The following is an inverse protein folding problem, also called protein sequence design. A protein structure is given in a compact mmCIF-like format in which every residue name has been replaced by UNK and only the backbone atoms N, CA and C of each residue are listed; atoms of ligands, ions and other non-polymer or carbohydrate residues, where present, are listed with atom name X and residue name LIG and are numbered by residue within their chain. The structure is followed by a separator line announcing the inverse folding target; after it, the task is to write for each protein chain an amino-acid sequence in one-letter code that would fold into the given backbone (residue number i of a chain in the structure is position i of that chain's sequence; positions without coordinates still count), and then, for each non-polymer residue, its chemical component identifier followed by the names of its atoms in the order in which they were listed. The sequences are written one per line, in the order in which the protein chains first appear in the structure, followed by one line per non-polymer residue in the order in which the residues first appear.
data_IF_128805714766
#
_entry.id   IF_128805714766
#
_cell.length_a   1.000
_cell.length_b   1.000
_cell.length_c   1.000
_cell.angle_alpha   90.00
_cell.angle_beta   90.00
_cell.angle_gamma   90.00
#
_symmetry.space_group_name_H-M   'P 1'
#
loop_
_entity.id
_entity.type
_entity.pdbx_description
1 polymer ?
#
# COMPACT_ATOMS: atom_id res chain seq x y z
N UNK A 1 -6.39 -61.02 -11.93
CA UNK A 1 -7.18 -59.75 -11.24
C UNK A 1 -5.90 -59.05 -10.62
N UNK A 2 -5.35 -57.93 -11.33
CA UNK A 2 -5.01 -56.81 -10.72
C UNK A 2 -5.61 -56.01 -10.57
N UNK A 3 -5.59 -55.19 -8.84
CA UNK A 3 -6.65 -54.22 -8.52
C UNK A 3 -5.62 -52.77 -8.96
N UNK A 4 -5.79 -52.30 -9.90
CA UNK A 4 -5.10 -50.62 -10.02
C UNK A 4 -5.60 -49.77 -9.03
N UNK A 5 -5.77 -49.92 -8.29
CA UNK A 5 -5.54 -48.43 -7.33
C UNK A 5 -5.43 -46.93 -8.02
N UNK A 6 -6.37 -46.40 -8.76
CA UNK A 6 -5.85 -45.07 -8.53
C UNK A 6 -5.54 -44.44 -7.66
N UNK A 7 -4.84 -43.90 -6.91
CA UNK A 7 -4.18 -42.76 -6.59
C UNK A 7 -4.47 -41.94 -6.99
N UNK A 8 -5.82 -41.22 -7.12
CA UNK A 8 -6.26 -40.10 -7.47
C UNK A 8 -5.77 -39.01 -5.98
N UNK A 9 -4.46 -38.97 -6.56
CA UNK A 9 -4.11 -37.80 -5.84
C UNK A 9 -4.79 -36.63 -5.84
N UNK A 10 -4.98 -35.52 -4.81
CA UNK A 10 -6.12 -34.56 -5.17
C UNK A 10 -5.39 -33.47 -5.57
N UNK A 11 -5.63 -33.35 -7.35
CA UNK A 11 -5.43 -31.79 -8.01
C UNK A 11 -5.76 -30.64 -7.04
N UNK A 12 -5.88 -30.63 -5.35
CA UNK A 12 -6.26 -29.21 -4.82
C UNK A 12 -5.38 -28.51 -5.25
N UNK A 13 -5.99 -27.56 -6.44
CA UNK A 13 -4.54 -26.76 -7.00
C UNK A 13 -3.73 -26.17 -6.27
N UNK A 14 -2.40 -25.91 -6.76
CA UNK A 14 -1.98 -24.48 -6.27
C UNK A 14 -2.39 -23.84 -6.92
N UNK A 15 -3.58 -22.99 -5.69
CA UNK A 15 -4.08 -21.54 -5.58
C UNK A 15 -2.61 -20.69 -5.57
N UNK A 16 -2.33 -20.33 -6.82
CA UNK A 16 -1.68 -18.89 -6.56
C UNK A 16 -2.63 -18.20 -5.71
N UNK A 17 -2.04 -17.68 -4.48
CA UNK A 17 -2.58 -17.13 -3.40
C UNK A 17 -2.72 -15.52 -4.13
N UNK A 18 -3.62 -15.06 -4.51
CA UNK A 18 -4.06 -13.82 -5.10
C UNK A 18 -4.24 -13.02 -4.34
N UNK A 19 -4.11 -12.55 -3.01
CA UNK A 19 -4.49 -11.50 -2.11
C UNK A 19 -4.89 -10.06 -3.20
N UNK A 20 -6.17 -9.56 -3.08
CA UNK A 20 -6.26 -8.58 -3.66
C UNK A 20 -6.17 -7.09 -2.95
N UNK A 21 -5.58 -6.31 -3.60
CA UNK A 21 -6.13 -4.64 -2.68
C UNK A 21 -6.77 -4.08 -3.51
N UNK A 22 -8.18 -3.52 -2.72
CA UNK A 22 -9.46 -3.60 -2.61
C UNK A 22 -9.58 -1.49 -2.47
N UNK A 23 -8.69 -1.12 -1.76
CA UNK A 23 -8.79 0.36 -1.87
C UNK A 23 -6.92 0.73 -1.25
N UNK A 24 -6.97 1.90 -2.02
CA UNK A 24 -5.50 2.51 -1.32
C UNK A 24 -5.93 4.18 -1.12
N UNK A 25 -5.90 4.82 0.00
CA UNK A 25 -6.25 6.33 -0.34
C UNK A 25 -5.12 6.92 0.72
N UNK A 26 -5.19 8.13 0.79
CA UNK A 26 -4.30 9.24 1.71
C UNK A 26 -4.98 9.40 2.65
N UNK A 27 -5.33 9.08 4.70
CA UNK A 27 -5.96 9.74 5.22
C UNK A 27 -5.26 11.12 5.84
N UNK A 28 -4.43 11.03 6.78
CA UNK A 28 -3.66 11.87 6.84
C UNK A 28 -2.33 12.33 6.42
N UNK A 29 -2.12 13.84 6.48
CA UNK A 29 -0.54 14.31 5.64
C UNK A 29 -0.16 15.34 7.16
N UNK A 30 0.81 15.31 7.36
CA UNK A 30 1.10 16.05 7.98
C UNK A 30 2.70 16.80 7.31
N UNK A 31 2.95 18.13 7.37
CA UNK A 31 3.38 19.16 6.57
C UNK A 31 4.11 19.56 7.55
N UNK A 32 5.74 19.64 8.03
CA UNK A 32 6.34 19.92 9.44
C UNK A 32 5.29 20.22 10.35
N UNK A 33 4.68 21.06 10.91
CA UNK A 33 4.22 21.05 12.47
C UNK A 33 2.28 20.66 12.27
N UNK A 34 1.78 20.83 10.94
CA UNK A 34 0.46 20.69 10.64
C UNK A 34 0.39 19.62 10.61
N UNK A 35 -0.92 19.15 10.56
CA UNK A 35 -1.27 17.86 10.34
C UNK A 35 -2.81 18.22 9.54
N UNK A 36 -3.09 17.67 8.51
CA UNK A 36 -4.27 17.53 7.79
C UNK A 36 -5.23 16.74 6.87
N UNK A 37 -6.33 16.66 7.46
CA UNK A 37 -7.10 15.36 7.10
C UNK A 37 -7.17 15.56 5.94
N UNK A 38 -6.97 14.37 5.26
CA UNK A 38 -6.77 14.54 3.29
C UNK A 38 -8.16 14.06 2.91
N UNK A 39 -8.91 15.29 1.95
CA UNK A 39 -9.64 15.18 1.21
C UNK A 39 -11.00 15.85 1.94
N UNK A 40 -10.95 15.84 2.91
CA UNK A 40 -11.87 17.10 3.88
C UNK A 40 -11.57 18.37 4.54
N UNK A 41 -10.14 18.67 4.73
CA UNK A 41 -9.50 19.99 5.04
C UNK A 41 -8.99 20.70 4.09
N UNK A 42 -10.19 21.22 3.29
CA UNK A 42 -9.94 21.91 2.22
C UNK A 42 -9.34 23.43 1.26
N UNK A 43 -9.66 24.03 2.81
CA UNK A 43 -9.96 25.66 2.51
C UNK A 43 -8.42 26.42 2.38
N UNK A 44 -7.36 26.04 3.02
CA UNK A 44 -6.55 26.73 3.52
C UNK A 44 -5.05 26.49 3.14
N UNK A 45 -5.04 24.64 2.53
CA UNK A 45 -3.23 23.47 2.72
C UNK A 45 -2.65 24.95 1.33
N UNK A 46 -2.92 25.41 0.59
CA UNK A 46 -1.47 25.99 -0.37
C UNK A 46 -1.18 27.13 1.01
N UNK A 47 -1.86 27.98 1.68
CA UNK A 47 -1.50 28.65 2.58
C UNK A 47 -0.58 28.07 3.87
N UNK A 48 -1.10 26.87 4.06
CA UNK A 48 0.11 26.20 5.23
C UNK A 48 0.98 25.50 5.06
N UNK A 49 1.05 24.89 3.08
CA UNK A 49 2.49 24.33 2.58
C UNK A 49 3.48 25.80 2.37
N UNK A 50 2.71 26.36 1.98
CA UNK A 50 3.99 27.94 1.57
C UNK A 50 4.31 28.28 2.78
N UNK A 51 3.35 28.36 4.16
CA UNK A 51 4.23 28.76 4.99
C UNK A 51 4.99 27.92 6.00
N UNK A 52 4.91 26.61 5.97
CA UNK A 52 6.10 25.11 5.93
C UNK A 52 7.20 25.45 5.30
N UNK A 53 7.25 25.82 4.43
CA UNK A 53 8.49 26.03 3.64
C UNK A 53 9.17 27.07 3.58
N UNK A 54 8.34 27.97 4.09
CA UNK A 54 8.71 29.36 4.76
C UNK A 54 9.84 29.51 5.94
N UNK A 55 9.67 28.23 6.59
CA UNK A 55 9.98 28.04 8.09
C UNK A 55 11.02 26.68 8.00
N UNK A 56 11.47 26.28 6.87
CA UNK A 56 12.68 25.09 6.45
C UNK A 56 11.99 24.21 7.03
N UNK A 57 10.92 23.99 6.88
CA UNK A 57 10.55 22.63 8.00
C UNK A 57 9.49 21.94 6.81
N UNK A 58 10.21 20.66 5.93
CA UNK A 58 9.94 19.71 5.04
C UNK A 58 10.35 18.23 4.91
N UNK A 59 9.73 17.38 6.51
CA UNK A 59 9.25 16.18 6.16
C UNK A 59 8.06 16.15 6.13
N UNK A 60 7.65 15.42 4.73
CA UNK A 60 6.14 15.32 4.45
C UNK A 60 5.71 13.86 4.69
N UNK A 61 5.17 13.86 5.84
CA UNK A 61 4.70 12.49 6.34
C UNK A 61 2.88 12.33 5.67
N UNK A 62 2.62 11.13 5.20
CA UNK A 62 1.07 10.85 5.13
C UNK A 62 1.13 9.30 5.98
N UNK A 63 -0.68 8.87 5.70
CA UNK A 63 -0.52 7.90 6.55
C UNK A 63 -1.60 7.40 5.12
N UNK A 64 -1.44 6.12 4.77
CA UNK A 64 -1.54 5.06 3.53
C UNK A 64 -3.23 4.17 4.22
N UNK A 65 -3.84 4.92 3.95
CA UNK A 65 -5.42 3.55 4.25
C UNK A 65 -5.35 2.69 3.21
N UNK A 66 -5.37 1.25 3.82
CA UNK A 66 -5.37 0.37 2.34
C UNK A 66 -5.89 -0.60 2.54
N UNK A 67 -7.00 -1.50 1.85
CA UNK A 67 -7.80 -2.52 2.17
C UNK A 67 -7.43 -4.07 1.30
N UNK A 68 -6.83 -4.86 1.74
CA UNK A 68 -6.56 -6.14 1.92
C UNK A 68 -7.63 -6.91 1.83
N UNK A 69 -8.03 -7.95 1.07
CA UNK A 69 -8.88 -9.12 1.02
C UNK A 69 -8.75 -10.23 0.37
N UNK A 70 -9.14 -11.56 0.65
CA UNK A 70 -8.82 -12.17 -0.02
C UNK A 70 -10.15 -12.78 -1.34
N UNK A 71 -10.01 -13.42 -2.80
CA UNK A 71 -11.16 -13.78 -3.27
C UNK A 71 -12.12 -14.52 -3.03
N UNK A 72 -12.87 -14.19 -3.23
CA UNK A 72 -14.52 -14.72 -3.06
C UNK A 72 -14.41 -16.60 -2.80
N UNK A 73 -14.98 -17.04 -1.48
CA UNK A 73 -14.54 -18.52 -1.89
C UNK A 73 -13.03 -18.83 -1.39
N UNK A 74 -12.69 -17.98 -0.62
CA UNK A 74 -11.20 -18.37 0.06
C UNK A 74 -11.16 -18.97 1.54
N UNK A 75 -10.81 -19.63 2.18
CA UNK A 75 -11.22 -19.95 3.48
C UNK A 75 -10.12 -18.71 4.18
N UNK A 76 -10.83 -18.33 5.43
CA UNK A 76 -9.62 -17.20 5.92
C UNK A 76 -8.26 -18.03 6.53
N UNK A 77 -7.02 -16.61 6.31
CA UNK A 77 -6.05 -16.94 6.04
C UNK A 77 -5.14 -15.88 7.06
N UNK A 78 -4.26 -16.20 7.92
CA UNK A 78 -3.56 -15.41 8.88
C UNK A 78 -1.99 -14.81 8.04
N UNK A 79 -1.65 -13.72 7.62
CA UNK A 79 -0.66 -13.29 7.13
C UNK A 79 0.67 -12.52 7.63
N UNK A 80 1.33 -12.87 8.27
CA UNK A 80 2.49 -12.49 8.97
C UNK A 80 2.90 -11.24 8.47
N UNK A 81 2.63 -10.22 8.87
CA UNK A 81 3.02 -8.75 8.31
C UNK A 81 3.49 -9.08 6.46
N UNK A 82 3.97 -8.24 6.24
CA UNK A 82 4.88 -8.18 4.71
C UNK A 82 4.98 -6.82 4.93
N UNK A 83 5.70 -6.96 3.60
CA UNK A 83 6.74 -5.86 3.16
C UNK A 83 6.42 -5.02 1.94
N UNK A 84 6.70 -3.38 2.08
CA UNK A 84 5.88 -2.77 1.10
C UNK A 84 6.58 -1.76 0.42
N UNK A 85 7.02 -1.31 -0.84
CA UNK A 85 7.75 -0.03 -1.46
C UNK A 85 6.68 0.86 -2.04
N UNK A 86 6.58 1.67 -2.03
CA UNK A 86 6.50 3.20 -2.42
C UNK A 86 6.76 3.49 -3.70
N UNK A 87 6.89 4.23 -5.12
CA UNK A 87 7.30 4.98 -5.93
C UNK A 87 6.10 5.57 -6.08
N UNK A 88 6.98 7.15 -6.22
CA UNK A 88 5.45 8.46 -6.23
C UNK A 88 6.79 9.15 -7.39
N UNK A 89 5.63 9.20 -8.36
CA UNK A 89 6.52 10.64 -9.23
C UNK A 89 7.39 12.09 -8.52
N UNK A 90 8.27 12.07 -8.99
CA UNK A 90 9.04 13.20 -8.40
C UNK A 90 9.54 13.23 -6.64
N UNK A 91 9.12 12.05 -6.82
CA UNK A 91 9.93 11.66 -4.74
C UNK A 91 10.69 10.68 -4.80
N UNK A 92 11.51 10.52 -3.74
CA UNK A 92 12.38 8.95 -3.82
C UNK A 92 11.88 8.03 -3.03
N UNK A 93 11.64 7.07 -3.45
CA UNK A 93 10.92 5.84 -3.25
C UNK A 93 10.74 5.19 -1.99
N UNK A 94 9.83 5.30 -0.90
CA UNK A 94 9.46 4.78 0.12
C UNK A 94 9.16 3.64 0.54
N UNK A 95 9.60 2.73 1.30
CA UNK A 95 9.28 1.68 1.84
C UNK A 95 9.56 0.85 3.41
N UNK A 96 9.26 0.33 3.36
CA UNK A 96 8.96 -0.33 4.92
C UNK A 96 8.25 -1.69 5.06
N UNK A 97 8.11 -2.05 6.29
CA UNK A 97 7.83 -3.81 6.91
C UNK A 97 6.53 -3.61 7.41
N UNK A 98 5.62 -3.99 7.51
CA UNK A 98 4.76 -4.13 8.17
C UNK A 98 4.55 -5.51 9.02
N UNK A 99 4.53 -4.83 10.27
CA UNK A 99 5.46 -6.43 11.50
C UNK A 99 4.14 -7.41 11.92
N UNK A 100 2.98 -6.71 11.92
CA UNK A 100 1.38 -7.31 12.58
C UNK A 100 1.10 -7.91 11.89
N UNK A 101 0.73 -9.31 12.66
CA UNK A 101 -0.15 -10.33 12.00
C UNK A 101 -2.04 -10.06 11.43
N UNK A 102 -1.92 -9.98 9.95
CA UNK A 102 -2.88 -9.82 9.47
C UNK A 102 -4.06 -10.70 8.96
N UNK A 103 -4.97 -10.94 9.83
CA UNK A 103 -5.90 -11.59 9.44
C UNK A 103 -6.78 -10.86 7.64
N UNK A 104 -7.00 -12.26 7.22
CA UNK A 104 -7.25 -11.84 5.68
C UNK A 104 -8.41 -12.82 5.70
N UNK A 105 -9.76 -12.57 5.42
CA UNK A 105 -11.28 -12.80 5.17
C UNK A 105 -11.53 -12.86 3.78
N UNK A 106 -12.15 -13.53 3.39
CA UNK A 106 -13.08 -13.86 1.81
C UNK A 106 -14.16 -12.76 1.61
N UNK A 107 -13.65 -11.76 1.02
CA UNK A 107 -15.09 -10.73 0.45
C UNK A 107 -15.20 -10.00 2.05
N UNK A 108 -14.28 -9.65 2.80
CA UNK A 108 -14.20 -8.71 4.04
C UNK A 108 -13.20 -8.00 3.82
N UNK A 109 -12.89 -6.64 3.85
CA UNK A 109 -11.78 -6.00 3.53
C UNK A 109 -10.90 -5.43 5.16
N UNK A 110 -9.94 -6.06 5.31
CA UNK A 110 -9.01 -5.45 6.23
C UNK A 110 -8.26 -4.65 5.86
N UNK A 111 -8.93 -3.33 7.07
CA UNK A 111 -8.40 -1.79 6.47
C UNK A 111 -7.03 -2.33 7.13
N UNK A 112 -5.52 -1.39 6.62
CA UNK A 112 -4.38 -1.21 7.14
C UNK A 112 -3.74 0.07 7.08
N UNK A 113 -3.39 0.42 7.97
CA UNK A 113 -2.44 1.85 7.66
C UNK A 113 -0.92 1.67 7.81
N UNK A 114 -0.15 2.33 6.64
CA UNK A 114 1.15 2.49 6.05
C UNK A 114 1.38 4.10 6.73
N UNK A 115 2.21 4.42 7.62
CA UNK A 115 3.16 5.52 7.66
C UNK A 115 3.87 5.72 6.57
N UNK A 116 4.26 6.94 5.48
CA UNK A 116 5.00 6.75 4.72
C UNK A 116 5.43 8.48 5.12
N UNK A 117 6.80 8.42 4.89
CA UNK A 117 7.51 9.62 5.28
C UNK A 117 8.71 10.11 3.85
N UNK A 118 8.23 11.42 3.24
CA UNK A 118 8.85 11.39 2.04
C UNK A 118 9.84 13.10 2.49
N UNK A 119 11.24 12.25 1.95
CA UNK A 119 12.21 12.92 2.79
C UNK A 119 12.43 14.26 1.57
N UNK A 120 12.95 15.19 1.87
CA UNK A 120 13.14 16.17 1.01
C UNK A 120 14.64 16.08 1.40
N UNK A 121 15.33 15.19 0.21
CA UNK A 121 17.11 15.43 0.55
C UNK A 121 17.64 17.03 0.07
N UNK A 122 17.57 17.24 1.44
CA UNK A 122 18.17 19.05 2.07
C UNK A 122 18.91 19.91 1.04
N UNK A 123 19.22 19.61 -0.35
CA UNK A 123 20.62 20.02 -0.84
C UNK A 123 19.95 20.01 -2.03
N UNK A 124 18.72 20.28 -2.81
CA UNK A 124 18.07 21.07 -4.00
C UNK A 124 16.82 21.39 -4.14
N UNK A 125 17.11 22.83 -4.03
CA UNK A 125 15.84 23.67 -3.96
C UNK A 125 14.97 23.72 -5.41
N UNK A 126 15.64 22.49 -5.95
CA UNK A 126 15.19 22.54 -7.38
C UNK A 126 13.81 21.40 -7.71
N UNK A 127 14.14 20.38 -6.16
CA UNK A 127 13.14 19.74 -6.02
C UNK A 127 11.72 20.09 -4.67
N UNK A 128 11.92 21.22 -4.63
CA UNK A 128 10.92 21.99 -3.49
C UNK A 128 9.38 21.82 -3.89
N UNK A 129 9.50 22.42 -5.81
CA UNK A 129 8.07 22.55 -5.71
C UNK A 129 7.15 21.04 -6.01
N UNK A 130 7.66 19.92 -6.81
CA UNK A 130 7.49 18.78 -6.86
C UNK A 130 6.60 18.33 -5.60
N UNK A 131 7.22 18.61 -4.92
CA UNK A 131 7.18 18.11 -3.46
C UNK A 131 6.57 18.81 -2.76
N UNK A 132 5.83 20.02 -2.76
CA UNK A 132 4.59 21.05 -2.59
C UNK A 132 3.63 20.62 -3.35
N UNK A 133 3.56 20.30 -4.55
CA UNK A 133 2.70 19.60 -5.20
C UNK A 133 2.35 18.10 -4.67
N UNK A 134 2.83 17.66 -4.91
CA UNK A 134 2.83 16.08 -4.42
C UNK A 134 1.62 16.14 -2.86
N UNK A 135 2.36 17.16 -2.03
CA UNK A 135 2.02 17.48 -0.22
C UNK A 135 0.29 18.46 -0.68
N UNK A 136 0.50 18.65 -1.75
CA UNK A 136 -0.84 19.50 -1.82
C UNK A 136 -2.02 18.39 -2.40
N UNK A 137 -1.65 17.73 -3.44
CA UNK A 137 -2.35 16.74 -3.83
C UNK A 137 -3.01 15.62 -3.02
N UNK A 138 -1.77 15.11 -2.35
CA UNK A 138 -1.96 14.11 -1.40
C UNK A 138 -3.33 14.44 -0.44
N UNK A 139 -3.08 15.97 0.32
CA UNK A 139 -3.74 17.03 0.91
C UNK A 139 -5.38 17.06 0.67
N UNK A 140 -5.23 17.31 -0.78
CA UNK A 140 -6.28 18.49 -1.43
C UNK A 140 -7.61 16.84 -1.76
N UNK A 141 -6.46 15.74 -2.36
CA UNK A 141 -7.94 14.79 -2.96
C UNK A 141 -7.63 13.20 -2.18
N UNK A 142 -6.90 13.17 -0.97
CA UNK A 142 -6.71 12.12 -0.24
C UNK A 142 -6.21 10.78 -1.11
N UNK A 143 -5.27 10.86 -2.39
CA UNK A 143 -5.38 10.20 -3.20
C UNK A 143 -3.95 10.26 -3.50
N UNK A 144 -3.37 8.87 -3.53
CA UNK A 144 -1.64 8.83 -4.37
C UNK A 144 -1.76 9.25 -5.81
N UNK A 145 -0.95 10.33 -6.36
CA UNK A 145 -0.69 11.00 -7.89
C UNK A 145 -0.74 9.80 -8.87
N UNK A 146 -1.43 9.59 -9.66
CA UNK A 146 -0.98 9.15 -10.83
C UNK A 146 0.06 8.50 -11.13
N UNK A 147 0.02 7.57 -11.94
CA UNK A 147 2.02 6.80 -12.03
C UNK A 147 2.61 6.52 -10.72
N UNK A 148 1.93 6.75 -9.55
CA UNK A 148 2.60 5.53 -8.79
C UNK A 148 2.46 4.05 -8.56
N UNK A 149 3.20 3.58 -7.81
CA UNK A 149 3.73 2.21 -7.67
C UNK A 149 3.43 1.89 -6.48
N UNK A 150 3.07 0.87 -5.68
CA UNK A 150 2.61 -0.08 -4.26
C UNK A 150 3.10 -1.29 -4.91
N UNK A 151 3.82 -1.71 -4.52
CA UNK A 151 4.48 -3.07 -4.05
C UNK A 151 4.29 -3.75 -2.88
N UNK A 152 3.72 -4.59 -2.81
CA UNK A 152 3.79 -5.37 -1.64
C UNK A 152 4.11 -6.87 -1.59
N UNK A 153 5.36 -7.00 -1.14
CA UNK A 153 5.72 -8.51 -0.74
C UNK A 153 5.20 -8.92 0.53
N UNK A 154 4.27 -9.97 0.81
CA UNK A 154 3.52 -10.71 1.73
C UNK A 154 4.60 -12.05 2.24
N UNK A 155 4.35 -11.41 3.81
CA UNK A 155 5.03 -12.66 4.59
C UNK A 155 4.07 -14.09 4.47
N UNK A 156 4.70 -14.47 5.38
CA UNK A 156 4.15 -16.23 5.94
C UNK A 156 2.90 -16.22 5.83
N UNK A 157 2.02 -17.28 5.16
CA UNK A 157 0.56 -17.29 4.98
C UNK A 157 0.19 -18.63 6.08
N UNK A 158 -1.05 -18.25 7.18
CA UNK A 158 -1.39 -19.93 7.65
C UNK A 158 -3.33 -19.57 7.41
N UNK A 159 -3.34 -20.78 7.88
CA UNK A 159 -4.86 -20.83 7.92
C UNK A 159 -5.13 -22.06 6.43
N UNK A 160 -4.66 -22.43 5.34
CA UNK A 160 -5.04 -23.46 4.38
C UNK A 160 -4.70 -25.36 4.97
N UNK A 161 -4.84 -24.76 6.38
CA UNK A 161 -4.12 -26.40 6.94
C UNK A 161 -2.68 -26.84 6.44
N UNK A 162 -1.93 -25.92 5.87
CA UNK A 162 -0.70 -25.73 5.54
C UNK A 162 -0.28 -24.19 5.55
N UNK A 163 1.40 -24.27 6.29
CA UNK A 163 1.88 -22.79 6.15
C UNK A 163 3.10 -22.43 5.22
N UNK A 164 2.66 -21.58 4.17
CA UNK A 164 3.13 -20.68 2.98
C UNK A 164 4.40 -20.20 3.62
N UNK A 165 5.15 -20.45 3.19
CA UNK A 165 6.89 -19.44 3.87
C UNK A 165 6.66 -18.21 2.67
N UNK A 166 6.85 -17.06 3.17
CA UNK A 166 7.21 -16.20 2.13
C UNK A 166 8.07 -16.11 1.18
N UNK A 167 7.84 -15.70 0.22
CA UNK A 167 8.87 -15.66 -1.41
C UNK A 167 8.12 -16.78 -2.60
N UNK A 168 8.64 -17.45 -2.84
CA UNK A 168 7.81 -18.09 -4.42
C UNK A 168 6.82 -18.56 -4.00
N UNK A 169 5.68 -18.62 -3.14
CA UNK A 169 4.88 -18.66 -3.04
C UNK A 169 3.27 -17.84 -2.85
N UNK A 170 4.22 -16.91 -2.02
CA UNK A 170 3.91 -15.43 -2.55
C UNK A 170 4.48 -14.45 -2.86
N UNK A 171 4.17 -14.11 -4.36
CA UNK A 171 4.88 -13.42 -5.41
C UNK A 171 4.42 -11.66 -4.68
N UNK A 172 5.59 -10.86 -5.27
CA UNK A 172 5.34 -9.72 -4.75
C UNK A 172 3.88 -9.22 -6.18
N UNK A 173 3.25 -8.40 -5.17
CA UNK A 173 2.19 -7.66 -5.91
C UNK A 173 1.92 -6.28 -5.74
N UNK A 174 1.81 -5.98 -7.16
CA UNK A 174 2.05 -4.45 -7.71
C UNK A 174 0.84 -4.08 -8.54
N UNK A 175 0.90 -2.56 -7.91
CA UNK A 175 -0.15 -1.94 -8.08
C UNK A 175 0.06 -0.55 -8.70
N UNK A 176 -0.29 0.03 -9.81
CA UNK A 176 0.19 1.16 -10.23
C UNK A 176 -1.34 1.76 -10.21
N UNK A 177 -1.15 3.15 -9.51
CA UNK A 177 -2.04 4.09 -8.96
C UNK A 177 -2.75 4.78 -10.52
N UNK A 178 -3.83 4.75 -10.72
CA UNK A 178 -4.80 5.55 -11.76
C UNK A 178 -4.59 6.88 -11.56
N UNK A 179 -5.39 8.30 -12.37
CA UNK A 179 -5.70 9.24 -12.59
C UNK A 179 -6.52 9.63 -11.25
N UNK A 180 -7.45 8.80 -10.97
CA UNK A 180 -8.97 8.68 -9.77
C UNK A 180 -8.37 7.58 -8.65
N UNK A 181 -6.99 7.88 -8.08
CA UNK A 181 -6.51 6.87 -7.12
C UNK A 181 -7.02 5.36 -7.42
N UNK A 182 -7.64 4.99 -7.72
CA UNK A 182 -7.82 3.70 -8.72
C UNK A 182 -6.80 2.87 -8.89
N UNK A 183 -6.31 1.72 -8.21
CA UNK A 183 -5.44 0.40 -8.00
C UNK A 183 -5.95 -0.58 -9.39
N UNK A 184 -4.60 -0.61 -10.44
CA UNK A 184 -4.65 -1.10 -11.01
C UNK A 184 -3.52 -2.57 -11.00
N UNK A 185 -3.77 -4.12 -10.65
CA UNK A 185 -2.85 -4.90 -10.82
C UNK A 185 -1.70 -4.86 -11.61
N UNK A 186 -0.48 -4.67 -11.71
CA UNK A 186 0.46 -4.80 -12.91
C UNK A 186 1.11 -6.38 -12.47
N UNK A 187 1.30 -6.86 -14.35
CA UNK A 187 1.52 -8.06 -14.30
C UNK A 187 3.16 -8.68 -13.73
#
# INVERSE_FOLDING_TARGET
MLLSGCLALPQTGLFAFRLAVTSLGVEDVRIGPYSIQAGLDTSDIASLVASSLGMGSLPVQATLAMGLSLPVGMPAVEMSGFRWTLDVPGAEPVSGNYQQDVTLTSGDDTKLRLPVAFDVLATDTRRLAPMVELATQLASQGELPAGSELAITPGSLRGLGVTLPAGLWTPTLRFAVGQDGELTPQR
#
